data_IF_747655473198
#
_entry.id   IF_747655473198
#
_cell.length_a   1.000
_cell.length_b   1.000
_cell.length_c   1.000
_cell.angle_alpha   90.00
_cell.angle_beta   90.00
_cell.angle_gamma   90.00
#
_symmetry.space_group_name_H-M   'P 1'
#
loop_
_entity.id
_entity.type
_entity.pdbx_description
1 polymer ?
#
# COMPACT_ATOMS: atom_id res chain seq x y z
N UNK A 1 -0.44 -13.06 14.39
CA UNK A 1 1.10 -12.21 14.14
C UNK A 1 1.74 -14.11 13.18
N UNK A 2 1.96 -13.45 12.30
CA UNK A 2 2.99 -14.62 11.70
C UNK A 2 4.61 -14.38 12.22
N UNK A 3 4.79 -15.31 13.21
CA UNK A 3 6.36 -15.50 13.76
C UNK A 3 7.03 -15.96 12.94
N UNK A 4 7.73 -15.18 12.09
CA UNK A 4 8.90 -15.78 11.06
C UNK A 4 9.97 -16.46 12.18
N UNK A 5 10.06 -18.13 12.33
CA UNK A 5 10.84 -19.14 13.01
C UNK A 5 12.52 -18.17 12.40
N UNK A 6 13.20 -18.67 13.76
CA UNK A 6 14.54 -17.88 13.60
C UNK A 6 15.00 -18.74 12.11
N UNK A 7 15.06 -19.39 11.77
CA UNK A 7 15.87 -19.94 10.74
C UNK A 7 15.17 -19.37 9.79
N UNK A 8 14.03 -18.62 9.13
CA UNK A 8 13.60 -18.06 8.19
C UNK A 8 14.39 -16.68 7.97
N UNK A 9 14.52 -15.81 9.16
CA UNK A 9 15.09 -14.66 9.34
C UNK A 9 16.64 -15.44 9.09
N UNK A 10 17.15 -16.35 9.19
CA UNK A 10 18.94 -16.66 8.91
C UNK A 10 18.70 -16.97 7.41
N UNK A 11 17.82 -17.26 6.48
CA UNK A 11 17.63 -17.76 5.22
C UNK A 11 17.53 -16.43 4.50
N UNK A 12 17.07 -15.53 5.22
CA UNK A 12 16.79 -14.17 4.16
C UNK A 12 17.76 -13.41 4.83
N UNK A 13 18.56 -13.31 5.18
CA UNK A 13 19.99 -12.99 5.76
C UNK A 13 21.08 -13.56 4.88
N UNK A 14 20.67 -14.78 4.67
CA UNK A 14 21.80 -15.73 3.58
C UNK A 14 21.62 -15.20 2.48
N UNK A 15 20.39 -14.71 1.76
CA UNK A 15 19.71 -14.04 0.75
C UNK A 15 20.49 -12.89 0.20
N UNK A 16 20.31 -11.95 0.80
CA UNK A 16 21.00 -10.48 1.17
C UNK A 16 22.37 -10.49 0.80
N UNK A 17 23.43 -11.75 1.62
CA UNK A 17 24.55 -11.65 1.27
C UNK A 17 24.94 -13.07 0.01
N UNK A 18 24.28 -13.42 -0.33
CA UNK A 18 24.40 -14.11 -1.57
C UNK A 18 23.97 -13.35 -3.13
N UNK A 19 23.40 -12.27 -2.66
CA UNK A 19 23.30 -11.12 -3.81
C UNK A 19 22.97 -10.13 -3.20
N UNK A 20 24.25 -8.86 -3.82
CA UNK A 20 24.29 -7.66 -2.77
C UNK A 20 23.00 -6.83 -3.23
N UNK A 21 22.34 -6.90 -3.94
CA UNK A 21 21.50 -5.79 -4.82
C UNK A 21 20.31 -6.31 -4.06
N UNK A 22 19.97 -7.44 -3.42
CA UNK A 22 18.81 -7.57 -2.62
C UNK A 22 18.68 -7.28 -1.04
N UNK A 23 17.75 -6.86 -0.85
CA UNK A 23 16.91 -6.32 0.37
C UNK A 23 15.77 -6.77 0.96
N UNK A 24 16.09 -7.38 1.88
CA UNK A 24 14.73 -7.84 2.96
C UNK A 24 13.91 -6.55 3.44
N UNK A 25 12.90 -6.14 3.45
CA UNK A 25 12.27 -5.20 3.91
C UNK A 25 11.08 -5.94 5.04
N UNK A 26 11.19 -6.02 6.39
CA UNK A 26 10.48 -6.33 6.96
C UNK A 26 9.22 -5.14 7.18
N UNK A 27 7.55 -5.51 6.98
CA UNK A 27 7.07 -4.19 7.10
C UNK A 27 6.34 -4.29 8.59
N UNK A 28 7.09 -4.59 9.40
CA UNK A 28 7.25 -3.95 11.17
C UNK A 28 8.56 -3.17 11.25
N UNK A 29 9.15 -3.32 10.45
CA UNK A 29 10.46 -2.26 10.42
C UNK A 29 10.32 -0.95 9.78
N UNK A 30 8.98 -0.96 9.28
CA UNK A 30 8.72 0.29 7.89
C UNK A 30 7.87 0.90 9.01
N UNK A 31 8.04 2.84 9.17
CA UNK A 31 7.44 3.41 10.13
C UNK A 31 6.24 4.41 8.98
N UNK A 32 4.76 3.38 8.99
CA UNK A 32 4.01 4.00 7.93
C UNK A 32 2.49 4.64 8.61
N UNK A 33 3.09 5.35 10.07
CA UNK A 33 2.18 6.29 10.88
C UNK A 33 2.09 7.63 10.30
N UNK A 34 2.38 8.19 9.50
CA UNK A 34 2.60 9.25 8.64
C UNK A 34 1.14 9.17 7.67
N UNK A 35 0.74 7.85 6.67
CA UNK A 35 -0.37 7.91 6.14
C UNK A 35 -1.55 6.99 7.23
N UNK A 36 -1.52 6.68 8.81
CA UNK A 36 -2.64 6.44 9.26
C UNK A 36 -3.60 7.29 9.25
N UNK A 37 -4.76 6.41 9.06
CA UNK A 37 -6.25 7.60 9.67
C UNK A 37 -7.12 6.60 10.85
N UNK A 38 -7.17 7.67 11.50
CA UNK A 38 -8.09 6.87 12.70
C UNK A 38 -9.82 6.92 12.01
N UNK A 39 -10.33 5.15 12.06
CA UNK A 39 -11.41 4.97 11.40
C UNK A 39 -12.77 5.24 11.84
N UNK A 40 -12.69 5.59 13.16
CA UNK A 40 -13.66 6.97 13.84
C UNK A 40 -13.40 8.33 12.99
N UNK A 41 -12.84 8.68 12.81
CA UNK A 41 -12.57 10.31 11.37
C UNK A 41 -13.03 10.13 10.38
N UNK A 42 -12.77 8.67 9.93
CA UNK A 42 -13.48 8.12 8.58
C UNK A 42 -15.26 7.63 7.90
N UNK A 43 -14.90 6.92 9.40
CA UNK A 43 -16.50 6.54 9.74
C UNK A 43 -17.66 8.31 9.72
N UNK A 44 -16.75 8.64 10.49
CA UNK A 44 -17.94 10.40 10.52
C UNK A 44 -17.90 10.92 9.57
N UNK A 45 -16.73 11.24 8.66
CA UNK A 45 -17.02 11.91 7.21
C UNK A 45 -17.74 11.01 6.55
N UNK A 46 -17.54 9.97 6.21
CA UNK A 46 -18.52 9.35 5.40
C UNK A 46 -20.14 9.34 5.54
N UNK A 47 -20.56 9.34 6.86
CA UNK A 47 -21.66 9.44 7.17
C UNK A 47 -22.01 10.98 7.44
N UNK A 48 -21.25 11.78 7.13
CA UNK A 48 -21.46 13.73 6.92
C UNK A 48 -22.12 13.65 5.46
N UNK A 49 -20.88 12.54 4.62
CA UNK A 49 -21.41 13.19 3.36
C UNK A 49 -22.61 12.32 2.58
N UNK A 50 -22.77 10.95 3.11
CA UNK A 50 -24.63 10.37 2.87
C UNK A 50 -25.70 11.52 3.82
N UNK A 51 -25.12 12.08 5.00
CA UNK A 51 -26.33 12.80 5.40
C UNK A 51 -26.78 14.22 4.64
N UNK A 52 -25.30 14.98 3.87
CA UNK A 52 -25.73 15.84 3.25
C UNK A 52 -26.74 15.28 1.54
N UNK A 53 -26.86 14.20 1.51
CA UNK A 53 -27.58 13.69 0.09
C UNK A 53 -29.30 13.43 0.58
N UNK A 54 -29.81 13.60 -0.58
CA UNK A 54 -31.64 13.81 -0.56
C UNK A 54 -31.79 12.08 -0.34
N UNK A 55 -32.54 11.78 0.37
CA UNK A 55 -32.96 10.46 0.97
C UNK A 55 -33.37 9.58 -0.11
N UNK A 56 -33.94 9.82 -1.25
CA UNK A 56 -33.27 9.18 -2.94
C UNK A 56 -31.94 8.62 -2.88
N UNK A 57 -31.20 9.62 -2.49
CA UNK A 57 -29.81 9.01 -2.97
C UNK A 57 -28.89 8.28 -1.89
N UNK A 58 -29.55 8.71 -0.74
CA UNK A 58 -28.70 8.34 0.66
C UNK A 58 -29.04 6.36 0.97
N UNK A 59 -27.59 5.86 1.42
CA UNK A 59 -27.02 4.78 1.36
C UNK A 59 -27.59 4.37 2.67
N UNK A 60 -29.05 4.10 3.16
CA UNK A 60 -29.35 4.00 4.44
C UNK A 60 -28.79 2.44 5.11
N UNK A 61 -28.20 1.71 4.54
CA UNK A 61 -27.91 0.83 4.70
C UNK A 61 -26.29 0.63 5.57
N UNK A 62 -25.44 1.53 4.37
CA UNK A 62 -24.24 1.87 4.88
C UNK A 62 -24.47 2.82 6.04
N UNK A 63 -25.50 3.78 5.95
CA UNK A 63 -25.45 4.79 7.34
C UNK A 63 -25.54 4.13 8.62
N UNK A 64 -26.37 3.15 8.48
CA UNK A 64 -26.98 2.62 10.00
C UNK A 64 -25.77 1.61 9.99
N UNK A 65 -24.58 1.08 8.98
CA UNK A 65 -23.75 -0.15 9.22
C UNK A 65 -22.56 1.16 9.74
N UNK A 66 -22.14 2.10 9.23
CA UNK A 66 -20.73 2.45 10.10
C UNK A 66 -21.65 3.53 11.33
N UNK A 67 -22.52 3.71 11.78
CA UNK A 67 -23.17 4.01 12.89
C UNK A 67 -22.79 3.13 13.88
N UNK A 68 -23.10 1.79 13.66
CA UNK A 68 -22.91 1.04 14.19
C UNK A 68 -21.51 0.64 14.69
N UNK A 69 -21.06 0.49 13.28
CA UNK A 69 -19.36 0.60 13.92
C UNK A 69 -18.62 1.60 14.25
N UNK A 70 -19.08 2.50 14.34
CA UNK A 70 -18.39 3.95 14.90
C UNK A 70 -18.76 3.97 16.40
N UNK A 71 -19.75 3.12 17.26
CA UNK A 71 -20.18 2.88 18.02
C UNK A 71 -19.53 1.81 19.03
N UNK A 72 -19.32 0.85 18.22
CA UNK A 72 -18.06 -0.32 18.71
C UNK A 72 -16.90 -0.45 18.83
N UNK A 73 -16.76 0.73 17.82
CA UNK A 73 -15.11 0.99 17.76
C UNK A 73 -14.10 1.02 18.86
N UNK A 74 -13.43 0.27 19.53
CA UNK A 74 -12.34 0.79 20.50
C UNK A 74 -11.00 1.58 20.13
N UNK A 75 -10.44 2.17 20.93
CA UNK A 75 -9.34 3.10 21.07
C UNK A 75 -8.06 2.04 20.46
N UNK A 76 -8.19 0.89 20.89
CA UNK A 76 -6.87 -0.10 20.52
C UNK A 76 -7.46 -0.52 18.96
N UNK A 77 -8.51 -0.68 18.16
CA UNK A 77 -8.70 -0.44 16.68
C UNK A 77 -8.92 0.51 15.89
N UNK A 78 -8.71 1.61 16.60
CA UNK A 78 -9.00 2.93 16.08
C UNK A 78 -7.69 3.49 14.89
N UNK A 79 -7.60 2.85 13.99
CA UNK A 79 -6.89 2.67 13.22
C UNK A 79 -6.58 1.79 12.01
N UNK A 80 -6.62 2.80 10.73
CA UNK A 80 -6.72 2.02 9.48
C UNK A 80 -5.69 0.82 9.11
N UNK A 81 -3.96 1.41 9.32
CA UNK A 81 -3.24 0.53 9.31
C UNK A 81 -3.37 -0.51 9.93
N UNK A 82 -3.90 -0.42 11.42
CA UNK A 82 -4.31 -1.32 12.24
C UNK A 82 -5.10 -2.47 12.20
N UNK A 83 -6.15 -2.07 11.38
CA UNK A 83 -7.24 -2.93 10.61
C UNK A 83 -6.48 -4.17 9.83
N UNK A 84 -5.75 -2.96 8.79
CA UNK A 84 -5.35 -3.90 7.68
C UNK A 84 -4.11 -4.93 7.82
N UNK A 85 -3.37 -4.58 8.85
CA UNK A 85 -2.51 -5.47 9.68
C UNK A 85 -2.87 -6.72 9.85
N UNK A 86 -4.29 -6.86 10.66
CA UNK A 86 -4.96 -8.34 10.93
C UNK A 86 -5.40 -8.53 9.99
N UNK A 87 -5.61 -8.39 9.05
CA UNK A 87 -6.45 -9.10 7.72
C UNK A 87 -5.35 -10.22 7.06
N UNK A 88 -5.66 -11.34 6.55
CA UNK A 88 -4.43 -12.97 5.90
C UNK A 88 -5.00 -12.70 4.69
N UNK A 89 -5.43 -11.84 3.80
CA UNK A 89 -5.97 -12.17 2.50
C UNK A 89 -5.23 -11.04 1.37
N UNK A 90 -5.74 -11.05 0.57
CA UNK A 90 -4.93 -10.03 -0.31
C UNK A 90 -5.06 -8.81 -0.36
N UNK A 91 -6.11 -8.29 0.28
CA UNK A 91 -6.55 -6.54 1.07
C UNK A 91 -5.67 -6.21 1.98
N UNK A 92 -4.45 -7.14 2.72
CA UNK A 92 -3.48 -6.76 3.22
C UNK A 92 -2.36 -6.63 2.93
N UNK A 93 -2.13 -7.44 1.47
CA UNK A 93 -1.02 -6.89 0.80
C UNK A 93 -0.97 -5.76 0.12
N UNK A 94 -2.06 -5.54 -0.63
CA UNK A 94 -2.63 -4.55 -1.93
C UNK A 94 -2.33 -3.36 -0.73
N UNK A 95 -2.96 -3.40 0.23
CA UNK A 95 -2.73 -1.64 1.38
C UNK A 95 -1.26 -1.56 1.55
N UNK A 96 -0.81 -2.95 1.72
CA UNK A 96 0.78 -2.55 2.58
C UNK A 96 1.73 -2.40 1.09
N UNK A 97 1.16 -2.34 -0.27
CA UNK A 97 2.17 -2.63 -1.30
C UNK A 97 1.90 -0.69 -1.41
N UNK A 98 0.46 -0.64 -1.55
CA UNK A 98 0.24 1.25 -1.90
C UNK A 98 0.80 1.83 -1.21
N UNK A 99 0.93 1.69 0.65
CA UNK A 99 1.73 2.73 1.50
C UNK A 99 3.33 1.99 0.80
N UNK A 100 3.89 0.99 0.47
CA UNK A 100 5.07 0.92 0.23
C UNK A 100 5.87 1.58 -1.15
N UNK A 101 4.57 1.82 -1.43
CA UNK A 101 4.85 2.63 -3.23
C UNK A 101 4.85 3.87 -2.72
N UNK A 102 4.20 4.30 -1.61
CA UNK A 102 4.29 6.07 -1.62
C UNK A 102 5.04 5.96 -0.26
N UNK A 103 6.35 5.50 0.56
CA UNK A 103 7.25 5.65 0.56
C UNK A 103 8.46 5.37 -0.70
N UNK A 104 8.45 4.76 -1.46
CA UNK A 104 8.75 4.64 -2.60
C UNK A 104 10.53 4.56 -2.51
N UNK A 105 11.32 5.24 -2.84
CA UNK A 105 12.93 5.33 -2.61
C UNK A 105 13.50 5.30 -0.97
N UNK A 106 12.15 5.93 -0.16
CA UNK A 106 12.80 6.14 0.80
C UNK A 106 12.51 4.80 1.81
N UNK A 107 11.62 3.60 1.46
CA UNK A 107 11.28 2.70 1.93
C UNK A 107 12.26 1.98 2.51
N UNK A 108 13.70 2.21 1.40
CA UNK A 108 15.00 1.55 1.44
C UNK A 108 15.87 2.48 2.75
N UNK A 109 15.59 3.19 2.58
CA UNK A 109 16.36 4.01 3.91
C UNK A 109 15.83 3.93 5.38
N UNK A 110 14.27 4.02 5.27
CA UNK A 110 13.93 3.88 6.74
C UNK A 110 14.47 2.59 7.37
N UNK A 111 15.23 1.36 6.90
CA UNK A 111 15.65 0.24 7.29
C UNK A 111 17.02 0.59 8.08
N UNK A 112 17.75 -0.04 9.15
CA UNK A 112 18.69 -0.32 9.77
C UNK A 112 19.58 -1.00 8.82
N UNK A 113 18.98 -1.36 7.60
CA UNK A 113 19.83 -1.73 6.51
C UNK A 113 21.08 -0.83 5.94
N UNK A 114 22.31 -1.17 6.25
CA UNK A 114 23.36 0.01 5.48
C UNK A 114 23.41 -0.20 4.02
N UNK A 115 22.83 -1.16 3.32
CA UNK A 115 22.60 -1.21 1.74
C UNK A 115 21.99 -0.11 1.17
N UNK A 116 22.05 1.26 1.41
CA UNK A 116 21.20 2.03 0.64
C UNK A 116 21.28 2.28 -0.57
N UNK A 117 22.31 1.90 -1.19
CA UNK A 117 22.28 1.63 -2.38
C UNK A 117 22.56 2.52 -3.25
N UNK A 118 22.95 4.09 -2.86
CA UNK A 118 22.61 5.45 -3.53
C UNK A 118 21.38 6.22 -3.85
N UNK A 119 20.28 5.57 -3.15
CA UNK A 119 19.19 6.00 -3.50
C UNK A 119 18.98 7.35 -2.40
N UNK A 120 18.62 8.22 -3.56
CA UNK A 120 18.37 9.68 -2.79
C UNK A 120 16.96 10.09 -2.33
N UNK A 121 16.79 10.76 -2.12
CA UNK A 121 15.72 11.68 -1.00
C UNK A 121 14.58 12.01 -2.27
N UNK A 122 13.17 11.32 -1.90
CA UNK A 122 11.75 11.67 -3.12
C UNK A 122 12.27 10.33 -4.55
N UNK A 123 13.13 9.86 -4.50
CA UNK A 123 13.25 8.99 -5.63
C UNK A 123 12.18 7.60 -5.69
N UNK A 124 12.15 7.43 -6.97
CA UNK A 124 10.45 6.65 -7.48
C UNK A 124 10.59 5.06 -6.92
N UNK A 125 9.92 4.58 -7.29
CA UNK A 125 9.59 2.84 -7.28
C UNK A 125 9.52 2.11 -7.93
N UNK A 126 9.50 0.90 -8.40
CA UNK A 126 8.78 -0.20 -9.39
C UNK A 126 8.70 -1.38 -8.87
N UNK A 127 7.55 -1.56 -8.54
CA UNK A 127 7.17 -2.76 -7.84
C UNK A 127 6.67 -3.53 -9.38
N UNK A 128 6.91 -4.82 -9.06
CA UNK A 128 6.74 -5.81 -9.85
C UNK A 128 6.05 -7.24 -9.58
N UNK A 129 5.24 -7.37 -9.62
CA UNK A 129 4.24 -9.14 -9.26
C UNK A 129 5.70 -10.06 -9.15
N UNK A 130 5.45 -11.22 -8.25
CA UNK A 130 6.46 -12.15 -8.45
C UNK A 130 6.70 -12.90 -10.16
N UNK A 131 5.22 -12.90 -10.97
CA UNK A 131 5.47 -13.92 -11.83
C UNK A 131 5.55 -12.76 -13.13
N UNK A 132 6.14 -11.47 -12.70
CA UNK A 132 6.86 -11.00 -13.90
C UNK A 132 8.09 -11.29 -14.12
N UNK A 133 8.47 -11.91 -15.08
CA UNK A 133 9.59 -12.58 -15.21
C UNK A 133 10.47 -11.22 -16.14
N UNK A 134 11.95 -10.89 -15.64
CA UNK A 134 12.72 -9.89 -16.14
C UNK A 134 13.45 -10.88 -17.53
N UNK A 135 13.42 -10.41 -18.70
CA UNK A 135 14.27 -10.97 -19.66
C UNK A 135 15.53 -10.48 -20.22
N UNK A 136 15.64 -8.72 -19.63
CA UNK A 136 16.54 -8.08 -19.92
C UNK A 136 16.89 -6.98 -18.82
N UNK A 137 17.91 -6.22 -19.03
CA UNK A 137 17.63 -4.97 -18.40
C UNK A 137 16.44 -3.74 -18.45
N UNK A 138 15.70 -3.43 -17.88
CA UNK A 138 14.77 -2.25 -18.33
C UNK A 138 14.93 -0.90 -18.45
N UNK A 139 16.52 -0.49 -18.21
CA UNK A 139 16.55 0.74 -18.73
C UNK A 139 15.93 2.34 -18.12
N UNK A 140 16.11 3.25 -18.93
CA UNK A 140 15.37 4.08 -18.20
C UNK A 140 13.78 3.92 -18.72
N UNK A 141 12.73 4.21 -17.62
CA UNK A 141 11.23 3.99 -18.10
C UNK A 141 10.85 5.53 -18.38
N UNK A 142 9.60 6.07 -19.08
CA UNK A 142 9.27 7.14 -19.37
C UNK A 142 7.83 6.53 -18.96
N UNK A 143 7.32 7.47 -18.00
CA UNK A 143 5.94 7.32 -17.51
C UNK A 143 4.92 8.77 -17.41
N UNK A 144 3.83 8.72 -18.17
CA UNK A 144 3.07 10.42 -17.90
C UNK A 144 3.14 10.32 -16.59
N UNK A 145 3.09 11.78 -15.92
CA UNK A 145 3.63 12.31 -15.06
C UNK A 145 4.58 11.69 -14.16
N UNK A 146 5.12 10.72 -14.41
CA UNK A 146 5.78 9.89 -13.67
C UNK A 146 5.20 8.29 -12.86
N UNK A 147 4.05 8.08 -13.54
CA UNK A 147 3.34 7.37 -13.05
C UNK A 147 2.87 5.96 -14.04
N UNK A 148 2.55 5.05 -14.05
CA UNK A 148 2.23 4.04 -14.65
C UNK A 148 1.80 2.62 -14.31
N UNK A 149 0.45 1.81 -14.66
CA UNK A 149 0.57 0.46 -13.98
C UNK A 149 0.07 -0.70 -15.03
N UNK A 150 -0.05 -1.71 -14.68
CA UNK A 150 0.02 -2.27 -15.72
C UNK A 150 -1.56 -2.48 -16.05
N UNK A 151 -1.80 -3.00 -17.20
CA UNK A 151 -3.21 -3.32 -17.90
C UNK A 151 -3.05 -4.79 -18.40
N UNK A 152 -4.32 -5.23 -17.91
CA UNK A 152 -4.41 -6.85 -18.17
C UNK A 152 -5.34 -6.80 -19.40
N UNK A 153 -5.16 -7.70 -20.26
CA UNK A 153 -6.05 -7.80 -21.38
C UNK A 153 -6.54 -9.30 -21.89
N UNK A 154 -7.65 -9.65 -21.14
CA UNK A 154 -8.14 -10.59 -21.77
C UNK A 154 -9.42 -11.11 -22.40
N UNK A 155 -9.29 -11.41 -23.80
CA UNK A 155 -9.86 -12.00 -24.24
C UNK A 155 -10.65 -9.99 -24.85
N UNK A 156 -11.55 -9.91 -24.95
CA UNK A 156 -11.98 -8.12 -25.13
C UNK A 156 -12.00 -7.16 -24.00
N UNK A 157 -11.82 -8.06 -22.74
CA UNK A 157 -11.35 -6.94 -21.55
C UNK A 157 -10.46 -6.30 -21.31
N UNK A 158 -10.57 -5.30 -20.93
CA UNK A 158 -9.14 -4.17 -20.50
C UNK A 158 -9.09 -3.85 -19.00
N UNK A 159 -8.40 -4.37 -18.17
CA UNK A 159 -8.17 -3.57 -16.94
C UNK A 159 -7.13 -3.22 -16.67
N UNK A 160 -7.19 -2.31 -15.84
CA UNK A 160 -6.40 -1.68 -14.96
C UNK A 160 -5.52 -2.46 -13.57
N UNK A 161 -4.63 -3.03 -13.46
CA UNK A 161 -3.92 -4.37 -12.82
C UNK A 161 -3.13 -3.34 -11.68
N UNK A 162 -3.26 -3.76 -10.62
CA UNK A 162 -1.91 -3.56 -9.70
C UNK A 162 -0.54 -4.64 -9.50
N UNK A 163 -0.48 -5.56 -10.33
CA UNK A 163 0.41 -6.11 -10.57
C UNK A 163 1.72 -5.68 -11.40
N UNK A 164 1.57 -4.41 -12.00
CA UNK A 164 3.21 -4.13 -12.08
C UNK A 164 2.98 -2.36 -11.58
N UNK A 165 3.15 -1.46 -10.86
CA UNK A 165 3.20 -0.05 -10.03
C UNK A 165 4.44 0.72 -10.51
N UNK A 166 4.90 1.49 -11.53
CA UNK A 166 6.01 2.54 -11.28
C UNK A 166 5.51 4.21 -11.05
N UNK A 167 6.33 4.27 -10.02
CA UNK A 167 6.73 5.91 -9.52
C UNK A 167 7.78 6.64 -9.63
N UNK A 168 7.64 7.53 -10.36
CA UNK A 168 9.13 8.29 -10.50
C UNK A 168 9.35 8.96 -9.00
N UNK A 169 8.47 9.11 -8.23
CA UNK A 169 8.71 9.71 -6.61
C UNK A 169 8.25 9.36 -6.03
N UNK A 170 8.25 9.89 -4.23
CA UNK A 170 7.95 8.87 -3.29
C UNK A 170 6.32 10.02 -3.13
N UNK A 171 5.44 9.64 -2.22
CA UNK A 171 4.15 10.53 -2.40
C UNK A 171 3.63 10.67 -3.61
N UNK A 172 3.31 10.06 -4.64
CA UNK A 172 3.15 10.68 -5.88
C UNK A 172 1.62 10.83 -5.76
N UNK A 173 1.47 12.16 -6.19
CA UNK A 173 -0.05 12.28 -6.12
C UNK A 173 -0.94 11.27 -6.32
N UNK A 174 -1.09 10.85 -7.55
CA UNK A 174 -2.01 9.81 -7.52
C UNK A 174 -2.75 8.58 -6.82
N UNK A 175 -1.45 7.86 -6.23
CA UNK A 175 -1.64 7.10 -5.06
C UNK A 175 -2.05 7.83 -3.39
N UNK A 176 -1.42 9.17 -3.65
CA UNK A 176 -2.34 9.35 -1.91
C UNK A 176 -3.90 9.71 -2.20
N UNK A 177 -4.16 10.22 -3.63
CA UNK A 177 -5.56 10.15 -3.91
C UNK A 177 -6.48 9.23 -3.82
N UNK A 178 -6.01 8.38 -4.64
CA UNK A 178 -6.08 6.93 -4.31
C UNK A 178 -6.47 6.33 -3.33
N UNK A 179 -5.18 6.26 -2.06
CA UNK A 179 -5.09 5.97 -0.97
C UNK A 179 -6.69 6.65 0.04
N UNK A 180 -6.81 8.04 -0.50
CA UNK A 180 -7.82 8.43 0.13
C UNK A 180 -9.28 8.06 -0.35
N UNK A 181 -9.56 7.68 -1.42
CA UNK A 181 -10.34 7.04 -1.83
C UNK A 181 -10.78 5.98 -1.75
N UNK A 182 -9.73 4.83 -1.27
CA UNK A 182 -9.70 3.65 -0.76
C UNK A 182 -10.37 3.13 0.50
N UNK A 183 -10.78 4.37 1.31
CA UNK A 183 -11.07 4.75 2.85
C UNK A 183 -12.70 4.85 2.64
N UNK A 184 -12.97 5.28 1.49
CA UNK A 184 -14.31 6.09 1.23
C UNK A 184 -15.56 4.54 1.05
N UNK A 185 -15.26 4.07 -0.48
CA UNK A 185 -15.17 3.02 -0.96
C UNK A 185 -15.47 1.57 -0.23
#
# INVERSE_FOLDING_TARGET
>A
MAIFQSTKKTAFSKLERDFENVMIIYREDVDFSMYDRKLSDIYHDIICEQRLRTEDKRDEYLLNLLEKELREISKAQDSLISMYAKKRNHAWFDFFRNLALLKAGEIFRCTYNTKNHGISFGEGCIYLDMDMILTGKLGTIYAPDGISMHVDRRNDSVNIENSAIIVNRSNHPALLEDFLLCIVK
#
